data_IF_122637011824
#
_entry.id   IF_122637011824
#
_cell.length_a   1.000
_cell.length_b   1.000
_cell.length_c   1.000
_cell.angle_alpha   90.00
_cell.angle_beta   90.00
_cell.angle_gamma   90.00
#
_symmetry.space_group_name_H-M   'P 1'
#
loop_
_entity.id
_entity.type
_entity.pdbx_description
1 polymer ?
#
# COMPACT_ATOMS: atom_id res chain seq x y z
N UNK A 1 -11.17 -58.16 46.65
CA UNK A 1 -10.94 -57.64 45.96
C UNK A 1 -12.28 -56.77 44.92
N UNK A 2 -12.05 -55.45 46.05
CA UNK A 2 -13.62 -54.51 45.02
C UNK A 2 -12.86 -53.45 44.29
N UNK A 3 -13.54 -53.17 43.18
CA UNK A 3 -13.01 -52.49 41.96
C UNK A 3 -14.00 -51.30 42.01
N UNK A 4 -13.03 -50.00 42.33
CA UNK A 4 -13.83 -48.77 42.18
C UNK A 4 -14.32 -48.64 40.86
N UNK A 5 -15.65 -47.64 40.68
CA UNK A 5 -15.92 -46.96 39.59
C UNK A 5 -15.30 -46.24 39.18
N UNK A 6 -14.21 -46.33 38.21
CA UNK A 6 -13.61 -45.36 37.24
C UNK A 6 -14.65 -44.38 36.07
N UNK A 7 -15.69 -43.99 36.65
CA UNK A 7 -16.91 -43.60 35.37
C UNK A 7 -16.99 -41.80 36.00
N UNK A 8 -16.53 -41.39 37.28
CA UNK A 8 -17.21 -39.95 37.40
C UNK A 8 -15.72 -38.62 36.82
N UNK A 9 -14.65 -39.44 36.77
CA UNK A 9 -13.73 -38.29 36.40
C UNK A 9 -14.01 -37.87 34.91
N UNK A 10 -14.22 -38.87 33.88
CA UNK A 10 -15.09 -38.74 32.63
C UNK A 10 -15.91 -37.11 32.38
N UNK A 11 -16.55 -38.11 33.29
CA UNK A 11 -17.79 -36.58 33.09
C UNK A 11 -16.94 -35.43 33.49
N UNK A 12 -16.92 -35.34 34.87
CA UNK A 12 -16.28 -34.09 34.69
C UNK A 12 -15.49 -33.39 34.55
N UNK A 13 -14.62 -34.14 33.00
CA UNK A 13 -13.53 -33.80 32.38
C UNK A 13 -14.41 -33.26 31.17
N UNK A 14 -15.45 -34.08 30.55
CA UNK A 14 -16.58 -33.49 29.19
C UNK A 14 -17.31 -32.37 29.87
N UNK A 15 -17.77 -32.38 30.88
CA UNK A 15 -18.53 -30.97 31.53
C UNK A 15 -17.29 -29.94 31.70
N UNK A 16 -16.16 -29.57 31.73
CA UNK A 16 -14.89 -28.88 32.00
C UNK A 16 -14.26 -28.53 30.48
N UNK A 17 -14.48 -29.48 29.55
CA UNK A 17 -14.48 -29.33 27.97
C UNK A 17 -15.62 -28.74 27.38
N UNK A 18 -16.66 -28.64 27.87
CA UNK A 18 -17.71 -27.94 27.11
C UNK A 18 -18.08 -26.60 27.67
N UNK A 19 -17.68 -26.49 29.56
CA UNK A 19 -17.59 -24.90 29.52
C UNK A 19 -16.58 -23.97 29.35
N UNK A 20 -15.88 -24.66 28.89
CA UNK A 20 -14.57 -24.19 28.21
C UNK A 20 -14.79 -23.80 27.14
N UNK A 21 -15.37 -24.25 25.95
CA UNK A 21 -15.87 -24.06 24.76
C UNK A 21 -17.24 -23.26 24.49
N UNK A 22 -17.58 -22.79 25.89
CA UNK A 22 -18.90 -22.15 25.79
C UNK A 22 -18.76 -20.60 26.09
N UNK A 23 -16.94 -20.60 26.93
CA UNK A 23 -16.86 -19.55 27.86
C UNK A 23 -15.48 -18.86 27.00
N UNK A 24 -14.80 -19.33 25.66
CA UNK A 24 -14.09 -18.75 24.44
C UNK A 24 -14.98 -17.59 23.92
N UNK A 25 -14.86 -16.58 24.05
CA UNK A 25 -15.57 -15.60 23.38
C UNK A 25 -15.24 -16.30 21.65
N UNK A 26 -16.65 -16.66 20.66
CA UNK A 26 -16.32 -16.03 19.29
C UNK A 26 -15.90 -14.98 19.03
N UNK A 27 -14.85 -14.82 18.67
CA UNK A 27 -14.80 -13.51 17.62
C UNK A 27 -15.00 -13.87 16.34
N UNK A 28 -16.52 -13.99 16.24
CA UNK A 28 -16.61 -13.65 14.91
C UNK A 28 -16.04 -12.62 14.13
N UNK A 29 -14.85 -12.95 13.45
CA UNK A 29 -14.43 -11.80 12.36
C UNK A 29 -15.07 -12.14 11.45
N UNK A 30 -15.79 -11.01 11.19
CA UNK A 30 -16.87 -10.78 10.13
C UNK A 30 -15.62 -10.75 8.94
N UNK A 31 -15.53 -12.10 8.55
CA UNK A 31 -14.82 -12.29 6.80
C UNK A 31 -15.81 -10.83 5.80
N UNK A 32 -14.59 -9.80 5.61
CA UNK A 32 -15.07 -8.70 5.03
C UNK A 32 -15.82 -9.09 4.09
N UNK A 33 -16.72 -9.09 3.54
CA UNK A 33 -17.23 -10.11 2.08
C UNK A 33 -16.53 -9.55 0.63
N UNK A 34 -16.24 -7.99 1.27
CA UNK A 34 -16.20 -6.84 0.16
C UNK A 34 -14.97 -7.45 -0.42
N UNK A 35 -13.65 -7.78 0.30
CA UNK A 35 -12.67 -8.35 -0.08
C UNK A 35 -12.37 -9.71 -0.30
N UNK A 36 -13.34 -10.82 -0.56
CA UNK A 36 -13.37 -11.69 -1.14
C UNK A 36 -13.65 -11.46 -2.80
N UNK A 37 -14.64 -9.89 -3.00
CA UNK A 37 -14.36 -9.69 -4.57
C UNK A 37 -13.34 -8.76 -5.23
N UNK A 38 -12.77 -8.39 -4.06
CA UNK A 38 -11.42 -7.57 -4.00
C UNK A 38 -9.93 -8.23 -4.52
N UNK A 39 -10.08 -9.74 -4.15
CA UNK A 39 -8.95 -10.24 -4.12
C UNK A 39 -9.23 -11.90 -4.83
N UNK A 40 -8.32 -12.47 -5.99
CA UNK A 40 -8.63 -12.96 -7.10
C UNK A 40 -6.90 -13.82 -7.18
N UNK A 41 -7.31 -14.72 -7.38
CA UNK A 41 -6.52 -16.00 -7.35
C UNK A 41 -5.64 -15.74 -8.98
N UNK A 42 -4.35 -15.62 -9.29
CA UNK A 42 -3.63 -15.46 -10.59
C UNK A 42 -2.51 -13.97 -10.74
N UNK A 43 -2.05 -13.99 -11.85
CA UNK A 43 -1.56 -12.40 -11.88
C UNK A 43 -2.71 -11.83 -12.47
N UNK A 44 -2.59 -10.11 -12.16
CA UNK A 44 -3.98 -9.42 -11.82
C UNK A 44 -3.77 -8.78 -13.28
N UNK A 45 -2.26 -8.64 -13.95
CA UNK A 45 -2.41 -7.59 -15.06
C UNK A 45 -1.55 -8.07 -15.55
N UNK A 46 -1.70 -8.04 -17.03
CA UNK A 46 -0.33 -8.46 -18.25
C UNK A 46 0.51 -7.34 -18.37
N UNK A 47 0.29 -5.75 -17.83
CA UNK A 47 1.48 -5.05 -17.75
C UNK A 47 1.90 -5.07 -16.30
N UNK A 48 3.25 -4.58 -16.01
CA UNK A 48 4.01 -4.72 -15.08
C UNK A 48 4.53 -3.02 -14.75
N UNK A 49 3.69 -2.35 -13.59
CA UNK A 49 4.37 -1.15 -13.30
C UNK A 49 5.32 -1.17 -13.01
N UNK A 50 5.47 -2.08 -11.47
CA UNK A 50 6.72 -2.29 -10.89
C UNK A 50 7.03 -3.47 -9.93
N UNK A 51 8.17 -3.90 -9.15
CA UNK A 51 8.19 -5.17 -8.67
C UNK A 51 8.79 -4.54 -7.58
N UNK A 52 8.59 -5.34 -6.31
CA UNK A 52 9.63 -5.00 -5.16
C UNK A 52 9.41 -6.09 -4.20
N UNK A 53 10.20 -6.45 -3.31
CA UNK A 53 10.65 -7.43 -2.27
C UNK A 53 10.23 -6.67 -0.74
N UNK A 54 9.25 -7.16 0.05
CA UNK A 54 9.32 -6.52 1.09
C UNK A 54 10.17 -7.53 2.59
N UNK A 55 10.70 -8.45 2.07
CA UNK A 55 11.87 -9.11 2.85
C UNK A 55 11.42 -10.77 2.95
N UNK A 56 9.92 -10.74 2.87
CA UNK A 56 8.79 -12.49 2.54
C UNK A 56 8.54 -12.57 1.45
N UNK A 57 8.30 -11.38 0.33
CA UNK A 57 7.22 -11.88 -0.82
C UNK A 57 7.37 -10.58 -2.00
N UNK A 58 7.68 -11.32 -2.81
CA UNK A 58 7.44 -10.34 -4.22
C UNK A 58 6.01 -9.99 -4.00
N UNK A 59 6.41 -8.18 -4.66
CA UNK A 59 4.81 -7.42 -5.08
C UNK A 59 5.39 -7.45 -6.49
N UNK A 60 4.37 -7.41 -6.95
CA UNK A 60 4.27 -7.01 -8.24
C UNK A 60 2.73 -6.11 -8.79
N UNK A 61 2.86 -4.60 -9.15
CA UNK A 61 2.07 -3.51 -9.86
C UNK A 61 1.82 -3.51 -11.29
N UNK A 62 0.37 -3.52 -11.56
CA UNK A 62 -0.24 -3.62 -13.05
C UNK A 62 -1.19 -3.23 -13.39
N UNK A 63 -1.70 -2.13 -14.02
CA UNK A 63 -2.83 -0.85 -14.16
C UNK A 63 -3.22 -0.47 -12.47
N UNK A 64 -4.36 -0.70 -12.24
CA UNK A 64 -5.14 -0.64 -10.40
C UNK A 64 -5.01 -2.03 -9.63
N UNK A 65 -4.04 -2.56 -10.23
CA UNK A 65 -4.03 -4.24 -9.98
C UNK A 65 -2.78 -4.43 -8.72
N UNK A 66 -2.68 -4.56 -7.09
CA UNK A 66 -1.23 -5.33 -7.08
C UNK A 66 -1.42 -6.49 -6.74
N UNK A 67 -0.38 -7.63 -7.04
CA UNK A 67 -0.59 -8.97 -6.77
C UNK A 67 1.02 -9.21 -6.01
N UNK A 68 0.82 -10.41 -5.32
CA UNK A 68 1.48 -10.69 -4.47
C UNK A 68 1.80 -12.29 -4.46
N UNK A 69 3.04 -13.24 -4.45
CA UNK A 69 3.29 -14.12 -4.14
C UNK A 69 2.88 -15.04 -3.21
N UNK A 70 1.93 -15.54 -2.82
CA UNK A 70 1.40 -16.28 -1.65
C UNK A 70 2.53 -17.67 -1.31
N UNK A 71 2.54 -18.60 -2.31
CA UNK A 71 3.28 -19.27 -1.78
C UNK A 71 4.55 -19.88 -2.93
N UNK A 72 4.50 -21.39 -2.64
CA UNK A 72 5.40 -21.91 -4.39
C UNK A 72 6.60 -20.94 -4.79
N UNK A 73 6.66 -21.13 -5.96
CA UNK A 73 8.23 -21.04 -6.82
C UNK A 73 7.91 -20.08 -7.55
N UNK A 74 6.42 -19.62 -8.15
CA UNK A 74 5.93 -18.32 -8.64
C UNK A 74 5.85 -18.67 -9.87
N UNK A 75 5.83 -19.88 -10.69
CA UNK A 75 5.84 -20.71 -11.79
C UNK A 75 4.36 -20.82 -12.13
N UNK A 76 3.35 -21.27 -11.09
CA UNK A 76 2.23 -21.30 -11.04
C UNK A 76 1.42 -20.12 -11.10
N UNK A 77 0.36 -19.93 -11.99
CA UNK A 77 -0.70 -18.82 -12.15
C UNK A 77 -1.19 -19.22 -10.35
N UNK A 78 -1.57 -20.08 -9.99
CA UNK A 78 -2.12 -20.37 -8.40
C UNK A 78 -1.04 -19.95 -7.50
N UNK A 79 0.20 -19.80 -7.82
CA UNK A 79 1.14 -19.40 -6.54
C UNK A 79 1.09 -17.71 -6.01
N UNK A 80 0.33 -17.24 -7.02
CA UNK A 80 -0.01 -15.59 -6.88
C UNK A 80 -1.55 -15.01 -6.39
N UNK A 81 -1.52 -14.04 -6.20
CA UNK A 81 -2.80 -13.42 -5.33
C UNK A 81 -2.88 -11.92 -5.70
N UNK A 82 -3.85 -11.23 -6.85
CA UNK A 82 -4.08 -9.67 -6.84
C UNK A 82 -5.10 -9.40 -6.41
N UNK A 83 -5.03 -7.80 -6.09
CA UNK A 83 -6.10 -7.34 -5.35
C UNK A 83 -6.46 -6.31 -5.85
N UNK A 84 -7.70 -5.76 -6.36
CA UNK A 84 -7.92 -4.43 -6.72
C UNK A 84 -9.06 -3.76 -5.78
N UNK A 85 -9.35 -2.14 -6.09
CA UNK A 85 -10.50 -1.63 -5.35
C UNK A 85 -10.70 -2.16 -3.87
N UNK A 86 -9.67 -2.35 -3.10
CA UNK A 86 -9.97 -2.70 -1.67
C UNK A 86 -10.14 -1.48 -1.30
N UNK A 87 -10.50 -1.36 0.01
CA UNK A 87 -10.91 -0.03 1.08
C UNK A 87 -9.32 0.72 1.27
N UNK A 88 -9.50 1.96 0.56
CA UNK A 88 -7.92 2.83 1.07
C UNK A 88 -7.27 2.49 -0.07
N UNK A 89 -7.88 1.85 -1.24
CA UNK A 89 -6.68 2.27 -2.83
C UNK A 89 -7.44 3.52 -3.39
N UNK A 90 -6.41 3.99 -4.13
CA UNK A 90 -6.55 5.05 -4.72
C UNK A 90 -7.32 4.63 -6.20
N UNK A 91 -7.39 5.64 -7.23
CA UNK A 91 -8.10 5.94 -8.11
C UNK A 91 -7.23 5.17 -9.38
N UNK A 92 -7.68 4.51 -10.51
CA UNK A 92 -6.66 4.13 -11.64
C UNK A 92 -5.74 3.23 -11.64
N UNK A 93 -4.32 3.58 -11.94
CA UNK A 93 -3.21 2.74 -11.79
C UNK A 93 -2.17 3.22 -11.02
N UNK A 94 -1.23 2.20 -10.57
CA UNK A 94 -0.44 2.43 -10.02
C UNK A 94 0.82 2.81 -10.37
N UNK A 95 1.54 3.87 -10.21
CA UNK A 95 2.28 4.68 -10.51
C UNK A 95 3.66 4.03 -10.04
N UNK A 96 3.87 3.72 -8.70
CA UNK A 96 4.57 3.53 -7.94
C UNK A 96 4.54 2.75 -6.74
N UNK A 97 5.60 1.61 -6.43
CA UNK A 97 5.26 0.81 -5.35
C UNK A 97 6.86 0.44 -4.56
N UNK A 98 6.44 0.72 -3.09
CA UNK A 98 7.39 0.31 -1.92
C UNK A 98 6.91 -0.76 -1.54
N UNK A 99 8.03 -1.54 -0.56
CA UNK A 99 7.65 -2.30 0.47
C UNK A 99 8.78 -2.77 0.90
N UNK A 100 8.10 -2.80 2.16
CA UNK A 100 9.48 -2.82 2.97
C UNK A 100 9.14 -3.99 4.32
N UNK A 101 9.08 -5.01 5.04
CA UNK A 101 8.93 -5.79 6.30
C UNK A 101 6.91 -5.91 6.01
N UNK A 102 6.60 -5.11 7.14
CA UNK A 102 5.39 -5.12 6.64
C UNK A 102 4.64 -3.67 5.99
N UNK A 103 5.29 -2.83 5.90
CA UNK A 103 5.27 -1.66 5.01
C UNK A 103 4.74 -1.84 3.64
N UNK A 104 3.79 -1.65 3.27
CA UNK A 104 3.46 -1.40 1.82
C UNK A 104 3.05 0.13 1.09
N UNK A 105 4.01 0.59 0.23
CA UNK A 105 3.43 1.77 -0.36
C UNK A 105 2.87 1.92 -1.50
N UNK A 106 1.82 2.29 -2.11
CA UNK A 106 1.31 2.47 -3.37
C UNK A 106 0.85 3.80 -3.86
N UNK A 107 1.23 4.56 -5.33
CA UNK A 107 1.37 5.85 -5.85
C UNK A 107 0.24 5.21 -6.85
N UNK A 108 -1.06 6.30 -6.92
CA UNK A 108 -1.82 6.05 -7.37
C UNK A 108 -2.01 7.11 -8.74
N UNK A 109 -2.48 7.23 -10.18
CA UNK A 109 -2.77 8.07 -11.24
C UNK A 109 -3.65 7.57 -12.09
N UNK A 110 -4.63 8.72 -12.37
CA UNK A 110 -5.64 8.45 -13.45
C UNK A 110 -5.52 9.60 -14.69
N UNK A 111 -6.34 8.80 -15.80
CA UNK A 111 -6.38 10.23 -16.61
C UNK A 111 -7.81 10.75 -16.09
N UNK A 112 -7.88 12.55 -16.47
CA UNK A 112 -8.79 13.02 -16.18
C UNK A 112 -8.54 14.63 -17.12
N UNK A 113 -10.33 15.11 -17.36
CA UNK A 113 -9.74 16.20 -17.98
C UNK A 113 -9.48 17.57 -17.25
N UNK A 114 -8.83 18.65 -17.60
CA UNK A 114 -8.72 20.03 -17.36
C UNK A 114 -8.98 20.98 -18.37
N UNK A 115 -10.16 21.40 -18.28
CA UNK A 115 -10.60 22.12 -19.64
C UNK A 115 -10.75 21.30 -20.48
N UNK A 116 -9.94 21.62 -21.83
CA UNK A 116 -10.03 21.14 -22.99
C UNK A 116 -9.17 19.76 -23.19
N UNK A 117 -7.99 20.24 -22.14
CA UNK A 117 -7.05 18.89 -22.09
C UNK A 117 -7.42 17.88 -21.55
N UNK A 118 -6.49 16.57 -21.94
CA UNK A 118 -6.24 15.19 -20.90
C UNK A 118 -5.46 15.63 -20.75
N UNK A 119 -4.99 15.41 -19.21
CA UNK A 119 -4.13 15.15 -18.22
C UNK A 119 -4.02 13.71 -17.39
N UNK A 120 -3.06 13.78 -17.36
CA UNK A 120 -2.64 12.38 -15.99
C UNK A 120 -2.63 13.18 -14.50
N UNK A 121 -3.16 12.84 -14.08
CA UNK A 121 -3.77 12.83 -12.04
C UNK A 121 -2.61 12.53 -11.70
N UNK A 122 -2.32 12.60 -10.59
CA UNK A 122 -2.20 12.05 -8.95
C UNK A 122 -3.17 11.43 -8.17
N UNK A 123 -3.55 10.62 -7.86
CA UNK A 123 -4.60 10.41 -6.84
C UNK A 123 -3.99 10.27 -5.21
N UNK A 124 -2.58 10.43 -5.24
CA UNK A 124 -2.10 10.60 -4.10
C UNK A 124 -1.71 8.81 -3.68
N UNK A 125 -1.43 8.31 -2.29
CA UNK A 125 -0.73 6.85 -1.82
C UNK A 125 -1.66 6.00 -0.99
N UNK A 126 -1.73 4.92 -1.63
CA UNK A 126 -2.43 4.49 -0.16
C UNK A 126 -1.24 3.64 0.94
N UNK A 127 -1.58 3.63 2.14
CA UNK A 127 0.18 3.02 2.71
C UNK A 127 -1.10 2.06 3.59
N UNK A 128 -0.30 0.71 3.58
CA UNK A 128 -0.35 -0.84 4.79
C UNK A 128 0.61 -0.52 5.78
N UNK A 129 0.60 -0.99 7.30
CA UNK A 129 1.57 -1.49 7.48
C UNK A 129 1.45 -2.60 8.61
N UNK A 130 0.48 -3.36 7.80
CA UNK A 130 0.24 -4.74 7.56
C UNK A 130 0.54 -5.28 6.65
N UNK A 131 1.35 -5.51 6.07
CA UNK A 131 1.04 -6.81 5.23
C UNK A 131 0.33 -6.56 4.10
N UNK A 132 -0.38 -5.41 4.01
CA UNK A 132 -1.77 -5.41 2.89
C UNK A 132 -2.78 -5.72 3.43
N UNK A 133 -2.66 -5.97 4.24
CA UNK A 133 -4.35 -6.09 5.09
C UNK A 133 -5.17 -5.43 5.13
N UNK A 134 -4.74 -3.92 5.67
CA UNK A 134 -5.44 -2.84 5.87
C UNK A 134 -4.79 -2.02 4.90
N UNK A 135 -5.22 -0.78 4.78
CA UNK A 135 -4.77 0.39 3.62
C UNK A 135 -5.34 2.14 3.98
N UNK A 136 -4.78 2.70 4.08
CA UNK A 136 -5.29 4.18 4.13
C UNK A 136 -5.00 4.72 2.84
N UNK A 137 -5.74 5.62 2.39
CA UNK A 137 -5.64 6.55 1.48
C UNK A 137 -5.02 7.80 1.84
N UNK A 138 -4.13 8.53 1.43
CA UNK A 138 -3.52 10.05 1.62
C UNK A 138 -3.94 10.64 0.37
N UNK A 139 -4.92 11.23 0.30
CA UNK A 139 -5.16 12.20 -0.98
C UNK A 139 -4.11 13.00 -1.35
N UNK A 140 -3.50 13.32 -2.47
CA UNK A 140 -2.95 14.76 -2.44
C UNK A 140 -3.35 16.28 -2.13
N UNK A 141 -4.62 16.42 -1.38
CA UNK A 141 -5.08 17.25 -0.95
C UNK A 141 -4.80 17.58 0.43
N UNK A 142 -4.46 16.48 0.88
CA UNK A 142 -3.48 16.24 2.26
C UNK A 142 -2.51 16.80 2.19
N UNK A 143 -1.78 15.94 1.46
CA UNK A 143 0.18 16.54 1.40
C UNK A 143 -0.25 18.05 0.52
N UNK A 144 -0.69 18.44 -0.29
CA UNK A 144 -0.98 20.01 -0.87
C UNK A 144 -2.07 20.95 -0.73
N UNK A 145 -2.17 21.15 0.85
CA UNK A 145 -3.51 21.67 1.06
C UNK A 145 -3.87 23.07 0.72
N UNK A 146 -2.30 24.19 -0.39
CA UNK A 146 -2.99 25.11 -0.65
C UNK A 146 -3.51 24.63 -2.30
N UNK A 147 -3.71 23.48 -2.71
CA UNK A 147 -4.18 22.73 -3.86
C UNK A 147 -5.78 22.30 -4.05
N UNK A 148 -6.30 22.36 -3.22
CA UNK A 148 -8.08 21.30 -2.67
C UNK A 148 -8.41 21.50 -3.87
N UNK A 149 -8.33 21.78 -5.01
CA UNK A 149 -9.19 22.10 -6.43
C UNK A 149 -8.65 21.14 -7.21
N UNK A 150 -7.63 20.97 -7.34
CA UNK A 150 -6.53 20.26 -8.51
C UNK A 150 -5.30 19.49 -7.68
N UNK A 151 -5.36 19.21 -6.82
CA UNK A 151 -3.71 18.47 -6.32
C UNK A 151 -3.12 17.84 -6.82
N UNK A 152 -3.82 16.86 -8.05
CA UNK A 152 -3.78 15.60 -8.81
C UNK A 152 -2.92 16.03 -9.98
N UNK A 153 -3.40 17.47 -10.49
CA UNK A 153 -3.22 17.99 -11.52
C UNK A 153 -1.80 18.14 -11.73
N UNK A 154 -0.92 17.48 -12.97
CA UNK A 154 0.47 17.31 -13.34
C UNK A 154 1.43 16.84 -11.85
N UNK A 155 0.52 16.47 -10.90
CA UNK A 155 1.65 15.97 -9.94
C UNK A 155 1.09 14.02 -9.23
N UNK A 156 2.34 13.57 -10.35
CA UNK A 156 2.14 11.93 -10.10
C UNK A 156 3.39 11.64 -9.44
N UNK A 157 3.22 10.72 -8.41
CA UNK A 157 4.06 10.24 -7.82
C UNK A 157 4.69 8.83 -8.23
N UNK A 158 5.94 9.34 -8.92
CA UNK A 158 6.82 8.65 -9.99
C UNK A 158 7.63 7.16 -9.43
N UNK A 159 7.95 7.86 -7.99
CA UNK A 159 8.85 6.49 -7.02
C UNK A 159 8.43 6.64 -5.92
N UNK A 160 8.72 5.71 -4.46
CA UNK A 160 9.00 5.37 -3.28
C UNK A 160 10.03 5.03 -2.79
N UNK A 161 10.43 5.97 -2.01
CA UNK A 161 11.76 4.71 -0.79
C UNK A 161 10.94 5.00 0.69
N UNK A 162 11.16 3.97 1.08
CA UNK A 162 10.97 3.84 2.82
C UNK A 162 12.20 3.40 3.39
N UNK A 163 12.48 4.04 4.50
CA UNK A 163 13.88 3.66 5.49
C UNK A 163 13.52 4.47 6.82
N UNK A 164 13.15 3.64 7.66
CA UNK A 164 13.36 3.75 9.28
C UNK A 164 12.16 4.75 9.38
N UNK A 165 10.76 4.14 8.97
CA UNK A 165 9.25 5.13 9.15
C UNK A 165 9.61 6.44 8.45
N UNK A 166 10.67 6.65 7.76
CA UNK A 166 10.36 7.75 6.63
C UNK A 166 10.03 7.14 5.29
N UNK A 167 8.79 8.01 4.79
CA UNK A 167 8.58 7.79 3.60
C UNK A 167 9.01 9.10 2.57
N UNK A 168 10.00 8.77 1.59
CA UNK A 168 10.49 9.84 0.60
C UNK A 168 9.56 9.57 -0.68
N UNK A 169 9.14 10.46 -1.42
CA UNK A 169 8.25 10.56 -2.74
C UNK A 169 8.83 10.93 -3.65
N UNK A 170 9.41 10.93 -5.08
CA UNK A 170 9.90 11.82 -6.15
C UNK A 170 8.15 11.99 -6.78
N UNK A 171 8.34 13.53 -7.05
CA UNK A 171 6.75 13.97 -8.05
C UNK A 171 7.47 14.85 -8.87
N UNK A 172 6.01 14.90 -10.28
CA UNK A 172 5.95 15.72 -11.13
C UNK A 172 6.08 17.26 -10.92
N UNK A 173 5.68 17.25 -9.58
CA UNK A 173 4.86 18.71 -9.56
C UNK A 173 5.33 18.91 -8.07
N UNK A 174 6.56 18.87 -7.18
CA UNK A 174 7.25 18.75 -6.56
C UNK A 174 8.08 18.78 -6.10
N UNK A 175 8.97 18.38 -6.86
CA UNK A 175 9.81 17.39 -6.79
C UNK A 175 10.27 16.58 -5.22
N UNK A 176 10.43 16.50 -4.50
CA UNK A 176 10.35 15.31 -3.35
C UNK A 176 9.20 16.01 -2.21
N UNK A 177 8.71 14.47 -1.81
CA UNK A 177 7.72 14.92 -0.13
C UNK A 177 8.86 13.75 0.26
N UNK A 178 8.16 14.24 1.57
CA UNK A 178 9.02 13.92 2.82
C UNK A 178 7.86 12.94 3.89
N UNK A 179 7.60 12.12 4.59
CA UNK A 179 7.18 12.24 5.77
C UNK A 179 7.87 11.47 6.87
N UNK A 180 8.01 11.53 7.88
CA UNK A 180 8.29 11.08 9.12
C UNK A 180 7.76 10.56 10.50
N UNK A 181 6.45 10.06 9.66
CA UNK A 181 5.50 9.81 10.15
C UNK A 181 4.54 8.69 9.76
N UNK A 182 4.91 7.63 8.96
CA UNK A 182 4.12 7.28 8.05
C UNK A 182 3.11 7.48 6.94
N UNK A 183 3.07 8.90 6.65
CA UNK A 183 2.51 9.67 5.75
C UNK A 183 1.35 10.07 6.74
N UNK A 184 1.24 10.90 7.76
CA UNK A 184 0.29 11.27 8.60
C UNK A 184 0.75 13.03 8.20
N UNK A 185 2.04 13.48 8.41
CA UNK A 185 2.46 14.78 7.83
C UNK A 185 3.54 14.78 6.44
N UNK A 186 3.00 16.37 5.86
CA UNK A 186 4.47 15.94 4.22
C UNK A 186 4.65 17.25 4.94
N UNK A 187 6.20 17.33 4.25
CA UNK A 187 6.97 18.08 3.73
C UNK A 187 7.03 18.16 1.96
N UNK A 188 6.92 19.17 1.71
CA UNK A 188 7.57 19.45 0.42
C UNK A 188 9.25 20.13 0.37
N UNK A 189 9.92 19.34 -0.41
CA UNK A 189 11.74 19.71 -0.63
C UNK A 189 11.79 19.91 -1.53
N UNK A 190 11.98 20.92 -2.03
CA UNK A 190 13.06 21.73 -3.46
C UNK A 190 14.45 22.32 -3.64
N UNK A 191 14.65 22.13 -4.21
CA UNK A 191 15.87 22.77 -5.12
C UNK A 191 15.84 23.92 -4.29
N UNK A 192 16.75 24.75 -3.59
CA UNK A 192 17.12 26.21 -3.56
C UNK A 192 16.42 27.13 -2.80
N UNK A 193 15.54 26.03 -1.93
CA UNK A 193 14.40 26.98 -1.35
C UNK A 193 13.36 28.00 -1.89
N UNK A 194 13.63 27.25 -3.02
CA UNK A 194 12.74 27.88 -4.44
C UNK A 194 11.11 27.89 -3.84
N UNK A 195 9.77 28.50 -4.70
CA UNK A 195 8.62 28.68 -4.11
C UNK A 195 8.20 27.47 -5.01
N UNK A 196 7.39 26.37 -4.86
CA UNK A 196 6.82 25.44 -5.90
C UNK A 196 6.02 26.07 -6.69
N UNK A 197 6.71 25.88 -8.46
CA UNK A 197 6.09 26.40 -9.48
C UNK A 197 6.16 25.13 -10.16
N UNK A 198 4.84 24.62 -10.60
CA UNK A 198 4.15 23.56 -11.33
C UNK A 198 4.95 23.76 -12.78
N UNK A 199 5.71 24.26 -13.32
CA UNK A 199 5.88 24.81 -14.75
C UNK A 199 7.31 25.20 -14.71
N UNK A 200 7.91 24.95 -13.34
CA UNK A 200 9.46 24.47 -13.56
C UNK A 200 9.89 23.24 -13.43
N UNK A 201 10.27 22.93 -14.17
CA UNK A 201 11.31 21.67 -14.56
C UNK A 201 12.63 21.44 -13.74
N UNK A 202 12.73 21.66 -13.25
CA UNK A 202 13.79 21.74 -11.47
C UNK A 202 13.04 21.06 -10.67
N UNK A 203 11.00 21.13 -10.63
CA UNK A 203 10.69 20.57 -9.29
C UNK A 203 10.27 19.74 -9.97
N UNK A 204 10.53 18.68 -11.27
CA UNK A 204 10.16 17.57 -11.50
C UNK A 204 11.27 16.30 -11.05
N UNK A 205 10.80 15.47 -9.81
CA UNK A 205 11.49 14.39 -9.97
C UNK A 205 11.07 12.98 -10.14
N UNK A 206 11.61 12.38 -10.57
CA UNK A 206 10.99 10.89 -11.13
C UNK A 206 11.47 9.98 -10.71
N UNK A 207 12.75 9.64 -10.34
CA UNK A 207 12.93 8.65 -8.92
C UNK A 207 13.78 8.91 -8.20
N UNK A 208 13.61 7.83 -7.31
CA UNK A 208 14.50 8.14 -5.90
C UNK A 208 15.07 7.23 -5.11
N UNK A 209 16.44 7.12 -4.96
CA UNK A 209 16.51 5.90 -3.89
C UNK A 209 16.94 6.43 -2.81
N UNK A 210 17.32 5.61 -1.51
CA UNK A 210 18.05 6.07 -0.28
C UNK A 210 18.73 5.25 0.18
N UNK A 211 19.78 5.50 0.58
CA UNK A 211 21.07 4.64 1.39
C UNK A 211 21.47 5.48 2.78
N UNK A 212 21.22 5.13 4.00
CA UNK A 212 21.90 5.40 5.01
C UNK A 212 20.88 7.12 4.99
N UNK A 213 22.17 7.76 5.10
CA UNK A 213 21.67 9.58 4.82
C UNK A 213 21.84 10.42 3.71
N UNK A 214 21.97 9.13 2.69
CA UNK A 214 21.81 10.05 0.81
C UNK A 214 20.69 9.33 0.63
N UNK A 215 20.33 10.60 -0.14
CA UNK A 215 19.24 10.40 -1.23
C UNK A 215 19.65 10.89 -2.71
N UNK A 216 19.74 9.79 -3.96
CA UNK A 216 19.70 10.18 -5.02
C UNK A 216 18.28 9.87 -5.61
N UNK A 217 18.34 11.14 -6.53
CA UNK A 217 17.40 11.66 -7.09
C UNK A 217 17.53 12.05 -8.84
N UNK A 218 17.01 11.05 -9.57
CA UNK A 218 16.97 11.11 -10.79
C UNK A 218 15.60 12.71 -11.24
N UNK A 219 16.18 13.58 -12.31
CA UNK A 219 14.87 13.92 -12.49
C UNK A 219 14.97 13.91 -14.21
N UNK A 220 14.10 14.34 -15.11
CA UNK A 220 13.88 14.52 -16.48
C UNK A 220 13.65 16.16 -16.91
N UNK A 221 14.34 16.17 -18.25
CA UNK A 221 13.98 17.50 -19.03
C UNK A 221 12.74 17.99 -19.93
#
# INVERSE_FOLDING_TARGET
MEIKPVHDGFKQLLLLLIVLCLLTPVYLVEADISRIFSARQGLGSNDLGDIVWDGKKIWVSGGGILTTKLWGNGHSSTDWMSYSGMDGFGQGAIAALCASGDTLIVSWTYTGQHGEETATYGDGLSISVDSGHTWRHVPLSDIFPERTKNAGYYTTTYDISFLGGTIWCSTTSGFLLKSEDFGYTWVNIIPNDETLNLQNPNHHAQCLDIYSDTIWVGTFN
#
